data_IF_259079672319
#
_entry.id   IF_259079672319
#
_cell.length_a   1.000
_cell.length_b   1.000
_cell.length_c   1.000
_cell.angle_alpha   90.00
_cell.angle_beta   90.00
_cell.angle_gamma   90.00
#
_symmetry.space_group_name_H-M   'P 1'
#
loop_
_entity.id
_entity.type
_entity.pdbx_description
1 polymer ?
#
# COMPACT_ATOMS: atom_id res chain seq x y z
N UNK A 1 -2.57 -34.65 -14.55
CA UNK A 1 -2.66 -34.30 -13.44
C UNK A 1 -1.69 -35.44 -13.06
N UNK A 2 -0.51 -34.63 -13.19
CA UNK A 2 1.10 -35.36 -12.68
C UNK A 2 0.70 -35.71 -10.59
N UNK A 3 0.36 -36.37 -10.83
CA UNK A 3 0.00 -37.49 -9.34
C UNK A 3 1.69 -37.26 -8.70
N UNK A 4 2.15 -36.70 -7.93
CA UNK A 4 3.51 -36.57 -7.53
C UNK A 4 3.78 -37.87 -7.06
N UNK A 5 4.82 -38.42 -7.31
CA UNK A 5 4.92 -40.16 -7.04
C UNK A 5 6.27 -39.54 -5.78
N UNK A 6 5.87 -39.03 -5.28
CA UNK A 6 6.82 -38.60 -3.50
C UNK A 6 6.17 -39.59 -2.89
N UNK A 7 7.40 -40.43 -2.16
CA UNK A 7 7.28 -41.05 -0.72
C UNK A 7 7.36 -40.16 0.10
N UNK A 8 6.14 -40.58 1.32
CA UNK A 8 6.25 -39.76 3.03
C UNK A 8 7.84 -38.78 2.92
N UNK A 9 8.80 -40.10 3.00
CA UNK A 9 10.10 -39.88 3.84
C UNK A 9 10.95 -38.57 2.77
N UNK A 10 10.49 -38.66 1.46
CA UNK A 10 11.19 -37.84 0.50
C UNK A 10 10.46 -36.44 0.56
N UNK A 11 9.39 -36.41 0.97
CA UNK A 11 8.45 -34.96 1.35
C UNK A 11 9.02 -34.79 2.74
N UNK A 12 8.94 -35.19 3.66
CA UNK A 12 9.58 -34.82 5.11
C UNK A 12 11.34 -34.47 4.79
N UNK A 13 12.19 -35.02 4.11
CA UNK A 13 13.34 -34.54 3.70
C UNK A 13 13.64 -33.13 2.70
N UNK A 14 12.33 -32.89 2.04
CA UNK A 14 11.94 -31.70 1.53
C UNK A 14 11.84 -30.63 2.53
N UNK A 15 10.41 -31.15 3.18
CA UNK A 15 10.27 -30.04 4.19
C UNK A 15 11.49 -29.51 5.66
N UNK A 16 12.48 -30.37 5.38
CA UNK A 16 13.74 -30.14 6.15
C UNK A 16 14.59 -28.88 5.68
N UNK A 17 14.77 -29.37 4.89
CA UNK A 17 15.71 -28.63 3.76
C UNK A 17 14.99 -27.23 3.25
N UNK A 18 13.70 -27.04 3.09
CA UNK A 18 12.93 -25.66 2.64
C UNK A 18 13.52 -24.83 3.17
N UNK A 19 12.99 -24.56 4.54
CA UNK A 19 13.74 -23.10 5.60
C UNK A 19 14.90 -22.76 5.27
N UNK A 20 16.07 -23.26 5.44
CA UNK A 20 17.14 -22.93 4.88
C UNK A 20 17.44 -22.82 3.20
N UNK A 21 16.84 -23.53 2.24
CA UNK A 21 17.27 -22.81 1.22
C UNK A 21 16.30 -21.77 0.82
N UNK A 22 14.93 -21.16 1.74
CA UNK A 22 14.15 -20.08 0.92
C UNK A 22 14.62 -18.92 2.14
N UNK A 23 15.98 -19.08 3.16
CA UNK A 23 16.16 -17.59 3.52
C UNK A 23 14.72 -17.44 4.03
N UNK A 24 13.93 -17.43 4.14
CA UNK A 24 12.46 -17.14 4.65
C UNK A 24 12.87 -16.45 6.43
N UNK A 25 13.38 -17.46 7.03
CA UNK A 25 13.29 -17.23 8.81
C UNK A 25 14.02 -16.50 9.02
N UNK A 26 15.42 -16.37 8.13
CA UNK A 26 16.35 -15.32 8.45
C UNK A 26 16.12 -13.83 7.96
N UNK A 27 14.92 -13.61 6.69
CA UNK A 27 14.62 -12.71 6.56
C UNK A 27 13.54 -12.00 7.19
N UNK A 28 13.21 -12.68 7.61
CA UNK A 28 12.22 -12.57 9.11
C UNK A 28 12.52 -12.43 10.39
N UNK A 29 13.56 -12.65 10.78
CA UNK A 29 14.27 -12.31 11.83
C UNK A 29 14.89 -10.72 11.86
N UNK A 30 14.89 -10.24 10.92
CA UNK A 30 15.95 -8.85 10.94
C UNK A 30 14.50 -7.75 10.62
N UNK A 31 13.09 -8.22 10.67
CA UNK A 31 12.02 -7.30 9.95
C UNK A 31 11.63 -6.56 11.34
N UNK A 32 11.50 -4.93 11.06
CA UNK A 32 11.03 -4.14 12.07
C UNK A 32 10.56 -3.38 11.61
N UNK A 33 9.42 -2.66 12.91
CA UNK A 33 8.25 -1.91 12.44
C UNK A 33 8.26 -0.61 13.35
N UNK A 34 8.53 0.60 12.92
CA UNK A 34 8.78 1.92 13.74
C UNK A 34 7.34 2.51 13.68
N UNK A 35 7.08 3.55 14.75
CA UNK A 35 6.28 4.64 14.83
C UNK A 35 6.79 5.58 15.81
N UNK A 36 6.48 6.68 15.17
CA UNK A 36 6.57 8.03 16.23
C UNK A 36 5.59 8.60 16.28
N UNK A 37 5.31 9.36 17.21
CA UNK A 37 4.36 10.35 18.15
C UNK A 37 4.64 11.11 18.83
N UNK A 38 4.03 12.64 19.57
CA UNK A 38 4.17 13.30 20.50
C UNK A 38 5.81 13.35 21.12
N UNK A 39 6.75 13.23 20.24
CA UNK A 39 8.29 13.07 21.28
C UNK A 39 8.36 11.33 21.85
N UNK A 40 7.89 10.54 21.64
CA UNK A 40 7.93 8.98 21.62
C UNK A 40 7.88 8.49 20.21
N UNK A 41 9.32 7.26 19.91
CA UNK A 41 9.43 6.59 19.10
C UNK A 41 9.11 5.44 19.22
N UNK A 42 8.62 4.51 18.90
CA UNK A 42 8.55 2.76 19.37
C UNK A 42 9.43 1.73 18.21
N UNK A 43 9.82 0.56 18.29
CA UNK A 43 10.72 -0.23 17.32
C UNK A 43 9.85 -1.61 17.65
N UNK A 44 9.18 -2.24 17.07
CA UNK A 44 9.03 -3.40 17.32
C UNK A 44 9.65 -4.62 16.61
N UNK A 45 9.62 -5.64 16.90
CA UNK A 45 10.42 -6.97 15.77
C UNK A 45 8.41 -7.74 14.94
N UNK A 46 9.34 -8.73 14.21
CA UNK A 46 7.71 -9.09 13.94
C UNK A 46 6.86 -10.28 14.81
N UNK A 47 7.39 -9.97 16.13
CA UNK A 47 6.72 -10.67 17.06
C UNK A 47 6.10 -9.83 17.86
N UNK A 48 6.15 -9.00 17.61
CA UNK A 48 5.72 -7.99 18.52
C UNK A 48 6.16 -7.02 19.66
N UNK A 49 7.43 -7.75 19.84
CA UNK A 49 8.07 -7.40 20.90
C UNK A 49 8.67 -5.90 20.36
N UNK A 50 8.64 -4.79 22.00
CA UNK A 50 9.38 -3.85 22.04
C UNK A 50 10.93 -4.32 21.94
N UNK A 51 11.63 -3.43 20.44
CA UNK A 51 13.07 -3.63 20.48
C UNK A 51 14.07 -2.38 20.61
N UNK A 52 12.79 -0.93 20.82
CA UNK A 52 13.46 0.04 20.94
C UNK A 52 12.37 0.69 21.22
N UNK A 53 12.88 2.10 21.80
CA UNK A 53 12.33 2.68 22.55
C UNK A 53 12.65 4.05 22.99
N UNK A 54 12.61 5.23 22.61
CA UNK A 54 13.29 6.63 22.34
C UNK A 54 12.38 7.56 22.68
N UNK A 55 12.18 8.49 23.93
CA UNK A 55 11.25 9.05 24.76
C UNK A 55 12.12 10.40 24.82
N UNK A 56 11.68 11.73 24.10
CA UNK A 56 12.01 13.03 24.56
C UNK A 56 11.84 13.38 25.88
N UNK A 57 12.30 15.06 25.90
CA UNK A 57 11.63 15.53 27.39
C UNK A 57 10.10 16.32 26.64
N UNK A 58 9.36 16.36 25.86
CA UNK A 58 8.11 16.57 24.99
C UNK A 58 7.66 15.12 25.36
N UNK A 59 7.95 14.05 25.00
CA UNK A 59 7.12 12.91 25.44
C UNK A 59 7.28 12.65 27.28
N UNK A 60 8.15 13.11 27.99
CA UNK A 60 8.01 12.94 29.47
C UNK A 60 6.96 13.82 29.78
N UNK A 61 6.57 15.21 29.06
CA UNK A 61 5.98 16.07 29.58
C UNK A 61 4.27 15.91 29.37
N UNK A 62 3.50 14.48 28.84
CA UNK A 62 2.94 14.19 28.32
C UNK A 62 1.86 13.69 29.78
N UNK A 63 3.11 12.85 31.24
CA UNK A 63 2.60 12.61 31.81
C UNK A 63 2.22 11.01 31.98
N UNK A 64 2.55 10.11 33.44
CA UNK A 64 2.64 9.02 32.82
C UNK A 64 1.45 7.79 32.45
N UNK A 65 0.18 8.46 32.16
CA UNK A 65 -0.94 8.19 31.70
C UNK A 65 -1.24 7.86 30.33
N UNK A 66 -1.07 9.54 30.14
CA UNK A 66 -0.98 10.02 28.23
C UNK A 66 -0.02 9.13 27.82
N UNK A 67 1.69 8.76 28.70
CA UNK A 67 2.84 8.48 27.37
C UNK A 67 2.51 7.25 27.48
N UNK A 68 1.75 6.36 28.26
CA UNK A 68 1.25 4.52 28.45
C UNK A 68 0.44 4.49 27.17
N UNK A 69 -0.23 5.50 26.97
CA UNK A 69 -1.92 5.54 25.77
C UNK A 69 -1.18 5.66 24.77
N UNK A 70 0.05 6.47 24.48
CA UNK A 70 0.42 6.63 23.37
C UNK A 70 1.50 5.62 22.96
N UNK A 71 2.36 5.00 23.75
CA UNK A 71 3.04 4.08 23.91
C UNK A 71 2.52 2.81 23.25
N UNK A 72 1.26 2.82 23.81
CA UNK A 72 0.24 1.54 23.05
C UNK A 72 -0.01 1.72 21.38
N UNK A 73 -0.47 2.91 21.84
CA UNK A 73 -0.99 3.30 19.93
C UNK A 73 0.13 3.24 19.22
N UNK A 74 1.24 3.69 19.03
CA UNK A 74 2.66 3.55 18.77
C UNK A 74 3.18 1.95 18.47
N UNK A 75 3.05 1.59 19.38
CA UNK A 75 3.38 -0.28 19.55
C UNK A 75 2.25 -0.78 18.66
N UNK A 76 0.92 -0.80 18.34
CA UNK A 76 -0.04 -1.19 17.68
C UNK A 76 0.12 -0.72 16.06
N UNK A 77 0.91 0.45 15.97
CA UNK A 77 0.77 1.09 14.19
C UNK A 77 2.21 0.61 14.05
N UNK A 78 2.86 0.05 14.85
CA UNK A 78 3.75 -0.12 14.32
C UNK A 78 4.12 -1.96 14.29
N UNK A 79 3.37 -2.65 15.08
CA UNK A 79 3.05 -4.09 15.06
C UNK A 79 2.42 -4.39 13.53
N UNK A 80 1.49 -3.47 13.16
CA UNK A 80 0.71 -3.27 11.69
C UNK A 80 1.59 -2.85 10.62
N UNK A 81 2.75 -2.08 10.47
CA UNK A 81 3.53 -2.18 9.47
C UNK A 81 4.65 -3.25 9.60
N UNK A 82 5.58 -3.76 10.59
CA UNK A 82 5.95 -5.19 10.38
C UNK A 82 5.92 -6.10 9.89
N UNK A 83 3.92 -6.60 10.91
CA UNK A 83 3.38 -7.69 10.05
C UNK A 83 2.86 -7.31 8.50
N UNK A 84 2.65 -6.51 8.18
CA UNK A 84 2.46 -6.05 6.32
C UNK A 84 3.41 -6.38 5.80
N UNK A 85 4.62 -6.02 6.36
CA UNK A 85 5.90 -5.83 5.35
C UNK A 85 6.57 -7.88 5.84
N UNK A 86 6.23 -7.95 6.67
CA UNK A 86 6.36 -9.78 6.95
C UNK A 86 5.74 -10.96 5.89
N UNK A 87 4.13 -10.25 5.98
CA UNK A 87 3.15 -11.38 5.17
C UNK A 87 3.97 -10.56 3.22
N UNK A 88 4.31 -9.75 2.91
CA UNK A 88 4.83 -9.47 1.82
C UNK A 88 5.96 -10.30 1.59
N UNK A 89 6.67 -10.55 2.74
CA UNK A 89 8.18 -11.20 2.49
C UNK A 89 8.06 -12.92 2.00
N UNK A 90 7.02 -13.17 3.43
CA UNK A 90 6.76 -14.77 2.72
C UNK A 90 5.60 -14.55 1.20
N UNK A 91 4.61 -13.38 1.10
CA UNK A 91 4.35 -13.85 -0.43
C UNK A 91 5.37 -13.62 -1.63
N UNK A 92 6.58 -13.07 -1.32
CA UNK A 92 7.79 -13.19 -2.41
C UNK A 92 8.52 -14.93 -2.25
N UNK A 93 8.76 -15.32 -0.87
CA UNK A 93 8.94 -16.87 -0.89
C UNK A 93 8.11 -17.69 -1.03
N UNK A 94 6.95 -17.73 -1.57
CA UNK A 94 6.02 -18.73 -1.82
C UNK A 94 4.91 -18.34 -2.95
N UNK A 95 4.45 -19.86 -3.18
CA UNK A 95 3.18 -19.16 -4.53
C UNK A 95 2.00 -18.67 -3.83
N UNK A 96 1.24 -18.52 -5.20
CA UNK A 96 0.41 -17.87 -4.81
C UNK A 96 -0.71 -18.15 -4.11
N UNK A 97 -0.98 -19.51 -4.52
CA UNK A 97 -1.82 -20.19 -3.77
C UNK A 97 -1.82 -20.55 -2.54
N UNK A 98 -0.42 -20.48 -2.02
CA UNK A 98 0.02 -20.44 -0.63
C UNK A 98 0.02 -19.37 0.28
N UNK A 99 0.10 -17.71 -0.72
CA UNK A 99 0.32 -17.10 -0.14
C UNK A 99 -1.46 -16.21 0.49
N UNK A 100 -2.03 -16.84 -0.72
CA UNK A 100 -3.28 -16.47 -0.59
C UNK A 100 -4.32 -17.62 0.74
N UNK A 101 -3.99 -18.58 0.74
CA UNK A 101 -4.40 -19.84 2.26
C UNK A 101 -3.87 -19.13 3.33
N UNK A 102 -2.26 -18.21 3.37
CA UNK A 102 -1.76 -17.80 4.95
C UNK A 102 -2.86 -16.23 4.84
N UNK A 103 -2.84 -15.66 4.00
CA UNK A 103 -3.82 -14.66 4.61
C UNK A 103 -5.05 -14.61 4.48
N UNK A 104 -5.58 -15.74 3.86
CA UNK A 104 -6.78 -15.72 4.52
C UNK A 104 -6.95 -16.66 6.06
N UNK A 105 -6.32 -17.57 6.20
CA UNK A 105 -6.16 -17.97 7.91
C UNK A 105 -6.12 -16.63 8.67
N UNK A 106 -4.83 -15.67 8.36
CA UNK A 106 -4.85 -14.62 9.18
C UNK A 106 -5.91 -13.48 9.55
N UNK A 107 -7.19 -13.60 8.31
CA UNK A 107 -7.57 -12.94 8.27
C UNK A 107 -7.39 -11.41 8.03
N UNK A 108 -6.36 -11.22 7.27
CA UNK A 108 -5.53 -9.83 6.78
C UNK A 108 -6.40 -9.81 5.47
N UNK A 109 -7.25 -8.49 5.37
CA UNK A 109 -6.99 -8.19 3.86
C UNK A 109 -5.62 -6.74 3.29
N UNK A 110 -5.26 -8.09 2.89
CA UNK A 110 -3.28 -7.38 2.14
C UNK A 110 -4.22 -6.76 0.59
N UNK A 111 -4.68 -5.29 1.47
CA UNK A 111 -4.65 -3.99 0.54
C UNK A 111 -3.06 -3.92 -0.12
N UNK A 112 -3.58 -4.53 -1.25
CA UNK A 112 -1.90 -4.45 -2.37
C UNK A 112 -1.76 -2.63 -2.25
N UNK A 113 -0.59 -2.27 -1.74
CA UNK A 113 0.05 -0.78 -1.67
C UNK A 113 -0.57 -0.32 -3.17
N UNK A 114 -1.70 0.62 -2.88
CA UNK A 114 -2.10 2.10 -3.65
C UNK A 114 -0.71 2.48 -4.20
N UNK A 115 -0.09 2.21 -5.45
CA UNK A 115 0.90 3.19 -6.44
C UNK A 115 0.95 4.20 -5.83
N UNK A 116 2.06 5.58 -5.11
CA UNK A 116 2.33 6.64 -5.19
C UNK A 116 1.45 7.51 -6.57
N UNK A 117 0.20 8.10 -6.35
CA UNK A 117 0.40 9.04 -7.22
C UNK A 117 1.24 9.83 -7.09
N UNK A 118 1.94 10.20 -8.58
CA UNK A 118 3.13 10.90 -8.90
C UNK A 118 2.09 12.79 -8.20
N UNK A 119 2.42 13.55 -7.59
CA UNK A 119 2.52 15.14 -7.43
C UNK A 119 3.08 15.61 -8.54
N UNK A 120 2.29 15.33 -9.90
CA UNK A 120 3.01 15.83 -11.02
C UNK A 120 2.61 15.96 -12.45
N UNK A 121 1.07 16.31 -12.22
CA UNK A 121 0.50 16.71 -13.49
C UNK A 121 -0.30 17.66 -13.13
N UNK A 122 0.63 19.13 -13.95
CA UNK A 122 -0.32 20.20 -13.92
C UNK A 122 -1.35 20.22 -14.49
N UNK A 123 -2.56 20.50 -13.91
CA UNK A 123 -3.90 21.15 -14.09
C UNK A 123 -3.75 21.65 -15.77
N UNK A 124 -4.28 21.10 -16.44
CA UNK A 124 -4.36 21.41 -18.32
C UNK A 124 -4.99 23.10 -17.18
N UNK A 125 -4.44 24.10 -17.71
CA UNK A 125 -4.78 25.62 -17.64
C UNK A 125 -5.56 25.53 -18.68
N UNK A 126 -7.23 25.90 -18.21
CA UNK A 126 -7.90 26.43 -19.69
C UNK A 126 -7.28 27.94 -19.65
N UNK A 127 -6.32 28.04 -21.07
CA UNK A 127 -5.82 29.13 -21.49
C UNK A 127 -7.29 30.08 -22.10
N UNK A 128 -7.70 31.16 -21.25
CA UNK A 128 -8.18 32.05 -22.16
C UNK A 128 -7.77 32.30 -23.73
N UNK A 129 -8.60 31.98 -24.44
CA UNK A 129 -8.67 32.59 -26.09
C UNK A 129 -9.04 34.39 -26.16
N UNK A 130 -7.69 35.00 -26.38
CA UNK A 130 -7.26 35.99 -26.86
C UNK A 130 -8.33 36.48 -27.84
N UNK A 131 -9.29 37.33 -27.83
CA UNK A 131 -10.23 37.95 -29.17
C UNK A 131 -9.52 38.05 -30.46
N UNK A 132 -10.15 37.09 -31.45
CA UNK A 132 -9.74 37.69 -32.49
C UNK A 132 -10.29 38.89 -33.29
N UNK A 133 -9.37 39.59 -34.29
CA UNK A 133 -9.77 41.12 -34.38
C UNK A 133 -10.48 40.64 -35.78
N UNK A 134 -11.40 41.87 -36.01
CA UNK A 134 -12.32 41.86 -37.36
C UNK A 134 -11.45 41.64 -38.37
N UNK A 135 -11.98 41.30 -39.80
CA UNK A 135 -11.71 41.72 -40.88
C UNK A 135 -12.72 41.19 -41.42
N UNK A 136 -13.59 41.85 -41.70
CA UNK A 136 -14.66 41.96 -42.85
C UNK A 136 -14.27 41.88 -44.31
N UNK A 137 -14.39 41.31 -45.72
CA UNK A 137 -15.96 41.94 -46.57
C UNK A 137 -15.88 40.45 -47.35
N UNK A 138 -16.69 40.65 -48.58
CA UNK A 138 -18.03 40.69 -48.54
C UNK A 138 -18.67 39.82 -49.46
N UNK A 139 -20.19 39.14 -49.92
CA UNK A 139 -21.13 38.49 -50.71
C UNK A 139 -20.47 37.59 -51.75
N UNK A 140 -20.73 36.68 -52.26
CA UNK A 140 -22.26 36.51 -53.41
C UNK A 140 -22.52 35.07 -52.86
N UNK A 141 -24.06 34.80 -53.19
CA UNK A 141 -24.98 33.84 -53.92
C UNK A 141 -24.88 32.39 -54.07
N UNK A 142 -25.51 31.77 -53.19
CA UNK A 142 -26.52 30.90 -53.78
C UNK A 142 -27.89 30.22 -53.44
N UNK A 143 -28.57 30.19 -53.85
CA UNK A 143 -29.98 29.62 -53.59
C UNK A 143 -30.09 28.38 -53.25
N UNK A 144 -31.55 28.50 -51.58
CA UNK A 144 -32.26 27.18 -52.07
C UNK A 144 -33.06 26.74 -50.72
N UNK A 145 -34.10 27.42 -50.27
CA UNK A 145 -35.85 27.18 -49.89
C UNK A 145 -35.50 25.53 -49.03
N UNK A 146 -35.95 26.46 -47.86
CA UNK A 146 -37.07 25.02 -46.78
C UNK A 146 -37.55 25.94 -45.42
N UNK A 147 -38.20 26.82 -45.29
CA UNK A 147 -39.04 27.14 -44.01
C UNK A 147 -40.60 26.66 -44.29
N UNK A 148 -40.49 25.76 -43.55
CA UNK A 148 -42.23 25.49 -43.07
C UNK A 148 -42.42 25.45 -41.45
N UNK A 149 -43.21 26.35 -41.32
CA UNK A 149 -43.54 26.41 -39.60
C UNK A 149 -44.53 25.08 -39.39
N UNK A 150 -44.08 24.85 -37.61
CA UNK A 150 -45.21 23.93 -37.02
C UNK A 150 -46.71 24.33 -36.87
N UNK A 151 -47.52 23.83 -36.49
CA UNK A 151 -49.00 23.79 -35.55
C UNK A 151 -49.25 23.02 -35.00
N UNK A 152 -50.04 24.15 -33.79
CA UNK A 152 -50.12 23.75 -32.62
C UNK A 152 -50.85 22.18 -32.56
#
# INVERSE_FOLDING_TARGET
>A
MDSDERSIDELIEIAEEIPDRLGLAAGMQDLRGSAQGEGVSVTVDVQGMLVDLDITDKGLALGPQRLAAEISRLSTEAGGKVLREGLRAVKAGTTPQIAAAIADYLGIDVEEPVSPVEPGQPARSEQPARPARRSSRPDEDDESEGFVLRPV
#
